data_IF_949817943721
#
_entry.id   IF_949817943721
#
_cell.length_a   1.000
_cell.length_b   1.000
_cell.length_c   1.000
_cell.angle_alpha   90.00
_cell.angle_beta   90.00
_cell.angle_gamma   90.00
#
_symmetry.space_group_name_H-M   'P 1'
#
loop_
_entity.id
_entity.type
_entity.pdbx_description
1 polymer ?
#
# COMPACT_ATOMS: atom_id res chain seq x y z
N UNK A 1 -18.48 -4.67 -3.20
CA UNK A 1 -18.74 -6.27 -2.47
C UNK A 1 -17.93 -6.01 -1.02
N UNK A 2 -17.91 -6.99 0.06
CA UNK A 2 -17.63 -7.03 1.25
C UNK A 2 -15.97 -7.77 1.15
N UNK A 3 -15.37 -7.55 2.34
CA UNK A 3 -14.24 -8.13 3.05
C UNK A 3 -15.00 -9.24 4.32
N UNK A 4 -14.11 -10.28 4.53
CA UNK A 4 -14.36 -11.16 5.62
C UNK A 4 -13.21 -11.14 6.34
N UNK A 5 -13.31 -11.43 7.52
CA UNK A 5 -11.88 -11.43 8.81
C UNK A 5 -11.72 -13.15 8.94
N UNK A 6 -10.27 -13.31 8.37
CA UNK A 6 -10.07 -14.45 8.00
C UNK A 6 -10.21 -15.23 9.82
N UNK A 7 -10.22 -14.37 11.16
CA UNK A 7 -10.46 -15.01 12.06
C UNK A 7 -11.60 -15.02 12.82
N UNK A 8 -12.86 -14.55 12.02
CA UNK A 8 -14.18 -13.63 12.33
C UNK A 8 -14.76 -13.72 10.97
N UNK A 9 -15.37 -14.96 10.59
CA UNK A 9 -16.10 -15.11 9.48
C UNK A 9 -17.24 -14.26 9.29
N UNK A 10 -17.90 -14.16 10.70
CA UNK A 10 -19.15 -13.01 10.76
C UNK A 10 -18.88 -11.55 10.64
N UNK A 11 -17.53 -11.13 10.89
CA UNK A 11 -17.12 -9.92 10.58
C UNK A 11 -16.93 -9.89 9.10
N UNK A 12 -17.72 -8.41 8.59
CA UNK A 12 -17.57 -8.05 7.17
C UNK A 12 -18.32 -6.54 7.47
N UNK A 13 -16.96 -5.96 5.96
CA UNK A 13 -16.64 -4.77 5.94
C UNK A 13 -16.70 -4.27 4.60
N UNK A 14 -16.97 -3.11 4.34
CA UNK A 14 -16.69 -2.36 3.30
C UNK A 14 -15.19 -2.33 2.94
N UNK A 15 -14.35 -1.70 1.83
CA UNK A 15 -13.15 -1.73 1.53
C UNK A 15 -12.59 -0.23 2.20
N UNK A 16 -13.58 0.74 2.64
CA UNK A 16 -12.69 1.85 3.51
C UNK A 16 -12.64 1.59 4.78
N UNK A 17 -13.51 0.81 5.25
CA UNK A 17 -14.01 -0.05 6.48
C UNK A 17 -11.98 -0.52 6.75
N UNK A 18 -11.95 -1.54 5.63
CA UNK A 18 -11.19 -2.68 5.58
C UNK A 18 -9.68 -1.97 5.83
N UNK A 19 -9.39 -0.94 4.64
CA UNK A 19 -8.53 -0.12 4.55
C UNK A 19 -8.01 0.62 5.67
N UNK A 20 -8.80 1.83 6.33
CA UNK A 20 -9.30 2.21 7.70
C UNK A 20 -8.09 1.03 8.69
N UNK A 21 -9.08 0.21 9.55
CA UNK A 21 -8.81 -0.63 10.35
C UNK A 21 -7.45 -1.14 10.41
N UNK A 22 -6.73 -1.58 8.64
CA UNK A 22 -5.74 -2.24 8.22
C UNK A 22 -5.62 -3.41 8.85
N UNK A 23 -6.05 -4.20 9.99
CA UNK A 23 -6.11 -5.64 10.14
C UNK A 23 -7.67 -5.86 10.83
N UNK A 24 -7.96 -7.10 11.12
CA UNK A 24 -9.57 -7.08 11.49
C UNK A 24 -9.52 -7.43 12.40
N UNK A 25 -10.48 -7.99 13.26
CA UNK A 25 -10.75 -8.36 14.54
C UNK A 25 -10.01 -9.42 14.82
N UNK A 26 -9.43 -9.96 16.24
CA UNK A 26 -8.54 -10.90 16.47
C UNK A 26 -7.72 -11.43 15.80
N UNK A 27 -7.08 -9.91 15.45
CA UNK A 27 -5.55 -10.58 14.67
C UNK A 27 -5.65 -10.92 13.79
N UNK A 28 -6.91 -10.82 12.58
CA UNK A 28 -7.52 -11.85 11.67
C UNK A 28 -6.99 -10.64 10.10
N UNK A 29 -7.00 -11.16 9.28
CA UNK A 29 -7.12 -10.45 8.00
C UNK A 29 -8.40 -10.17 7.21
N UNK A 30 -8.26 -9.24 6.49
CA UNK A 30 -9.17 -8.91 5.73
C UNK A 30 -9.36 -9.30 4.10
N UNK A 31 -10.25 -10.14 3.59
CA UNK A 31 -10.09 -10.92 2.63
C UNK A 31 -11.29 -10.78 1.49
N UNK A 32 -11.36 -10.29 0.46
CA UNK A 32 -12.43 -10.04 -0.31
C UNK A 32 -13.46 -11.78 -0.45
N UNK A 33 -14.96 -11.49 -0.11
CA UNK A 33 -15.95 -12.68 -0.14
C UNK A 33 -15.71 -13.42 -1.32
N UNK A 34 -15.32 -12.72 -2.09
CA UNK A 34 -14.72 -13.94 -3.37
C UNK A 34 -14.21 -12.71 -4.29
N UNK A 35 -12.88 -13.81 -5.36
CA UNK A 35 -12.24 -13.35 -6.10
C UNK A 35 -12.99 -13.07 -7.37
N UNK A 36 -12.93 -11.92 -7.59
CA UNK A 36 -13.65 -10.97 -9.35
C UNK A 36 -12.73 -11.75 -10.11
N UNK A 37 -13.77 -12.59 -11.20
CA UNK A 37 -12.80 -12.99 -12.58
C UNK A 37 -13.01 -11.88 -13.45
N UNK A 38 -12.31 -11.79 -14.44
CA UNK A 38 -11.70 -10.78 -15.54
C UNK A 38 -12.32 -11.18 -16.86
N UNK A 39 -13.01 -11.07 -17.53
CA UNK A 39 -12.92 -12.05 -19.05
C UNK A 39 -11.97 -11.84 -19.78
N UNK A 40 -11.88 -12.67 -20.29
CA UNK A 40 -10.82 -12.62 -21.47
C UNK A 40 -10.98 -11.16 -22.68
N UNK A 41 -11.66 -10.68 -22.48
CA UNK A 41 -12.18 -9.58 -23.58
C UNK A 41 -11.53 -8.30 -23.20
N UNK A 42 -11.74 -8.29 -21.56
CA UNK A 42 -10.78 -7.03 -20.81
C UNK A 42 -9.19 -7.51 -20.67
N UNK A 43 -9.36 -9.05 -20.36
CA UNK A 43 -7.85 -8.72 -20.25
C UNK A 43 -6.95 -8.68 -21.79
N UNK A 44 -7.22 -8.93 -22.54
CA UNK A 44 -6.66 -8.73 -23.94
C UNK A 44 -6.77 -7.22 -24.09
N UNK A 45 -7.76 -6.71 -23.48
CA UNK A 45 -8.04 -4.76 -24.02
C UNK A 45 -6.75 -4.16 -23.32
N UNK A 46 -5.78 -4.86 -22.15
CA UNK A 46 -4.83 -4.60 -21.79
C UNK A 46 -3.46 -4.65 -22.28
N UNK A 47 -3.52 -5.22 -23.54
CA UNK A 47 -2.17 -5.17 -24.19
C UNK A 47 -1.63 -3.63 -24.35
N UNK A 48 -0.06 -3.78 -23.92
CA UNK A 48 0.23 -2.54 -24.07
C UNK A 48 -0.41 -1.23 -23.44
N UNK A 49 -1.59 -1.24 -22.63
CA UNK A 49 -1.57 -0.35 -21.96
C UNK A 49 -0.76 0.43 -20.78
N UNK A 50 -1.01 1.74 -20.51
CA UNK A 50 0.04 2.11 -19.32
C UNK A 50 -0.50 1.18 -17.92
N UNK A 51 0.70 1.26 -16.98
CA UNK A 51 -0.08 0.54 -15.47
C UNK A 51 -0.73 1.03 -14.75
N UNK A 52 -1.52 2.13 -14.95
CA UNK A 52 -2.63 3.26 -14.07
C UNK A 52 -3.74 2.29 -14.70
N UNK A 53 -3.98 2.37 -16.09
CA UNK A 53 -4.93 2.12 -17.24
C UNK A 53 -5.35 0.45 -16.29
N UNK A 54 -4.40 -0.38 -16.64
CA UNK A 54 -4.13 -1.76 -16.17
C UNK A 54 -4.59 -2.33 -14.97
N UNK A 55 -3.84 -0.75 -13.89
CA UNK A 55 -4.30 -1.22 -12.27
C UNK A 55 -5.86 -0.81 -12.39
N UNK A 56 -6.65 0.36 -13.04
CA UNK A 56 -8.17 0.67 -12.69
C UNK A 56 -8.49 -0.89 -13.30
N UNK A 57 -8.46 -0.74 -13.81
CA UNK A 57 -9.85 -2.73 -14.60
C UNK A 57 -9.16 -3.63 -13.69
N UNK A 58 -8.46 -4.01 -12.95
CA UNK A 58 -8.22 -4.83 -11.99
C UNK A 58 -8.46 -4.62 -10.64
N UNK A 59 -8.19 -3.26 -10.14
CA UNK A 59 -8.85 -3.19 -9.01
C UNK A 59 -10.47 -2.23 -8.77
N UNK A 60 -10.71 -1.98 -10.10
CA UNK A 60 -11.96 -1.46 -10.24
C UNK A 60 -13.39 -2.66 -9.73
N UNK A 61 -12.82 -4.22 -9.63
CA UNK A 61 -13.34 -5.16 -9.31
C UNK A 61 -13.54 -5.21 -7.97
N UNK A 62 -12.81 -4.56 -7.28
CA UNK A 62 -12.67 -5.16 -5.95
C UNK A 62 -12.88 -3.34 -4.86
N UNK A 63 -13.25 -2.23 -5.48
CA UNK A 63 -13.01 -1.08 -5.00
C UNK A 63 -14.54 -0.25 -5.41
N UNK A 64 -15.69 -1.20 -4.56
CA UNK A 64 -16.90 -0.34 -5.18
C UNK A 64 -17.27 0.53 -4.34
N UNK A 65 -16.78 1.11 -3.32
CA UNK A 65 -17.03 2.27 -2.60
C UNK A 65 -16.47 3.56 -2.84
N UNK A 66 -15.61 3.52 -3.87
CA UNK A 66 -14.76 4.58 -4.42
C UNK A 66 -15.42 4.97 -6.01
N UNK A 67 -15.67 6.19 -6.23
CA UNK A 67 -16.33 6.76 -7.89
C UNK A 67 -15.10 6.06 -8.37
N UNK A 68 -15.84 6.09 -9.96
CA UNK A 68 -14.97 5.30 -10.84
C UNK A 68 -14.14 6.93 -11.73
N UNK A 69 -14.10 8.11 -11.32
CA UNK A 69 -13.49 9.20 -11.57
C UNK A 69 -12.39 9.43 -10.95
N UNK A 70 -12.81 9.45 -9.30
CA UNK A 70 -11.77 9.33 -8.04
C UNK A 70 -11.02 8.18 -8.14
N UNK A 71 -11.01 7.01 -8.06
CA UNK A 71 -10.41 5.85 -8.69
C UNK A 71 -9.06 5.86 -9.39
N UNK A 72 -9.95 6.51 -11.02
CA UNK A 72 -8.90 6.56 -12.36
C UNK A 72 -8.10 8.08 -11.47
N UNK A 73 -8.46 9.09 -11.07
CA UNK A 73 -7.70 10.10 -10.50
C UNK A 73 -6.39 9.26 -9.56
N UNK A 74 -6.73 8.84 -8.72
CA UNK A 74 -5.98 8.14 -7.47
C UNK A 74 -4.48 7.40 -8.05
N UNK A 75 -5.27 6.16 -8.95
CA UNK A 75 -4.35 5.86 -10.03
C UNK A 75 -3.44 6.30 -11.12
N UNK A 76 -3.79 7.29 -11.80
CA UNK A 76 -2.60 7.87 -12.55
C UNK A 76 -1.96 8.89 -11.16
N UNK A 77 -2.32 9.60 -10.28
CA UNK A 77 -1.04 10.16 -9.54
C UNK A 77 -0.14 8.97 -8.92
N UNK A 78 -0.76 7.96 -8.52
CA UNK A 78 0.01 6.71 -7.91
C UNK A 78 0.91 5.82 -8.79
N UNK A 79 0.51 6.10 -10.43
CA UNK A 79 1.21 5.33 -11.09
C UNK A 79 2.20 6.17 -12.04
N UNK A 80 2.11 7.49 -11.89
CA UNK A 80 2.52 8.65 -12.94
C UNK A 80 4.28 7.73 -13.18
N UNK A 81 4.13 7.47 -14.37
CA UNK A 81 5.31 7.13 -14.93
C UNK A 81 6.59 8.02 -15.01
N UNK A 82 6.01 9.07 -14.84
CA UNK A 82 7.92 10.35 -14.55
C UNK A 82 8.39 10.06 -13.16
N UNK A 83 7.17 9.18 -12.12
CA UNK A 83 7.91 9.13 -11.11
C UNK A 83 8.27 7.74 -10.82
N UNK A 84 7.37 6.71 -11.08
CA UNK A 84 7.14 4.99 -10.98
C UNK A 84 7.44 4.41 -12.69
N UNK A 85 8.55 4.38 -13.18
CA UNK A 85 8.31 4.00 -14.63
C UNK A 85 8.69 2.74 -14.32
N UNK A 86 7.65 1.80 -15.47
CA UNK A 86 7.34 0.30 -15.46
C UNK A 86 7.93 0.11 -16.43
N UNK A 87 8.35 -1.05 -16.66
CA UNK A 87 8.69 -1.57 -17.38
C UNK A 87 9.01 -3.15 -17.86
N UNK A 88 8.53 -3.67 -18.86
CA UNK A 88 9.33 -5.50 -19.27
C UNK A 88 10.31 -5.41 -20.06
N UNK A 89 11.27 -6.08 -19.58
CA UNK A 89 12.53 -5.70 -20.71
C UNK A 89 12.93 -7.87 -20.77
N UNK A 90 12.62 -7.88 -22.53
CA UNK A 90 13.69 -9.52 -21.88
C UNK A 90 14.95 -9.29 -21.92
N UNK A 91 15.33 -10.37 -21.41
CA UNK A 91 16.14 -10.54 -21.18
C UNK A 91 17.55 -11.72 -21.73
N UNK A 92 15.98 -12.96 -22.25
CA UNK A 92 16.77 -13.89 -23.43
C UNK A 92 15.15 -14.57 -23.94
N UNK A 93 15.54 -15.43 -24.36
CA UNK A 93 14.81 -16.15 -24.94
C UNK A 93 13.35 -17.09 -24.04
N UNK A 94 12.07 -16.44 -24.30
CA UNK A 94 11.23 -16.67 -23.44
C UNK A 94 11.30 -16.02 -21.76
N UNK A 95 12.36 -15.23 -21.46
CA UNK A 95 12.85 -14.62 -20.15
C UNK A 95 12.49 -13.17 -20.10
N UNK A 96 11.73 -12.81 -19.98
CA UNK A 96 11.04 -11.89 -19.00
C UNK A 96 11.66 -11.25 -17.39
N UNK A 97 12.18 -9.56 -17.44
CA UNK A 97 11.85 -8.54 -16.24
C UNK A 97 11.36 -8.21 -16.05
N UNK A 98 10.00 -8.23 -14.82
CA UNK A 98 9.30 -7.10 -14.85
C UNK A 98 9.85 -6.04 -14.16
N UNK A 99 10.43 -5.03 -14.12
CA UNK A 99 11.20 -4.02 -13.55
C UNK A 99 10.45 -3.21 -12.42
N UNK A 100 10.30 -3.77 -11.29
CA UNK A 100 9.73 -2.86 -10.19
C UNK A 100 10.25 -2.22 -9.21
N UNK A 101 11.47 -1.41 -8.94
CA UNK A 101 12.02 -1.08 -8.82
C UNK A 101 12.92 0.38 -8.99
N UNK A 102 11.87 0.58 -9.88
CA UNK A 102 12.42 1.74 -10.44
C UNK A 102 11.48 3.21 -10.02
N UNK A 103 10.97 3.10 -8.89
CA UNK A 103 9.96 4.19 -8.12
C UNK A 103 11.13 4.70 -7.20
N UNK A 104 10.34 5.74 -6.57
CA UNK A 104 11.25 6.59 -5.57
C UNK A 104 12.13 5.90 -4.77
N UNK A 105 11.96 4.95 -4.11
CA UNK A 105 12.46 4.26 -3.04
C UNK A 105 13.53 2.87 -3.64
N UNK A 106 13.27 2.96 -5.27
CA UNK A 106 14.28 1.30 -5.66
C UNK A 106 13.26 0.10 -5.26
N UNK A 107 12.39 0.19 -4.50
CA UNK A 107 11.97 -1.00 -4.23
C UNK A 107 10.08 -1.75 -4.91
N UNK A 108 9.56 -2.84 -5.09
CA UNK A 108 8.27 -3.37 -5.46
C UNK A 108 7.20 -2.41 -4.73
N UNK A 109 7.61 -1.99 -3.59
CA UNK A 109 6.31 -2.14 -2.32
C UNK A 109 6.18 -0.74 -2.84
N UNK A 110 7.18 0.32 -3.76
CA UNK A 110 6.56 1.79 -3.56
C UNK A 110 4.81 1.89 -4.68
N UNK A 111 4.66 0.41 -5.90
CA UNK A 111 3.42 0.64 -6.52
C UNK A 111 1.94 0.26 -5.36
N UNK A 112 2.45 -0.65 -4.39
CA UNK A 112 1.36 -1.03 -3.42
C UNK A 112 1.01 0.32 -1.94
N UNK A 113 2.48 0.76 -1.47
CA UNK A 113 2.22 2.36 -1.16
C UNK A 113 1.79 3.22 -1.49
N UNK A 114 2.23 3.49 -2.97
CA UNK A 114 1.71 5.02 -3.27
C UNK A 114 0.25 4.70 -3.43
N UNK A 115 0.00 3.52 -4.20
CA UNK A 115 -1.89 3.60 -3.99
C UNK A 115 -2.64 3.50 -2.52
N UNK A 116 -1.90 3.04 -1.34
CA UNK A 116 -2.49 2.94 -0.30
C UNK A 116 -2.26 4.09 0.18
N UNK A 117 -1.42 4.91 -0.10
CA UNK A 117 -1.84 6.24 0.91
C UNK A 117 -2.64 7.26 -0.01
N UNK A 118 -3.15 7.26 -1.09
CA UNK A 118 -3.57 7.96 -2.03
C UNK A 118 -5.47 7.50 -1.21
N UNK A 119 -5.50 6.38 -1.43
CA UNK A 119 -6.98 5.81 -1.00
C UNK A 119 -7.01 5.91 0.57
N UNK A 120 -6.16 6.11 1.07
CA UNK A 120 -6.44 6.24 2.78
C UNK A 120 -6.47 7.24 2.88
N UNK A 121 -5.89 8.43 2.33
CA UNK A 121 -6.22 10.24 2.10
C UNK A 121 -7.51 10.91 1.76
N UNK A 122 -7.79 9.81 0.99
CA UNK A 122 -9.42 10.23 0.23
C UNK A 122 -10.49 9.92 0.83
N UNK A 123 -9.98 8.29 1.65
CA UNK A 123 -11.27 8.03 2.45
C UNK A 123 -11.27 8.92 3.67
N UNK A 124 -10.45 9.32 4.31
CA UNK A 124 -10.01 10.16 5.63
C UNK A 124 -10.41 11.42 4.90
N UNK A 125 -10.02 12.23 4.07
CA UNK A 125 -10.86 13.48 3.43
C UNK A 125 -12.12 13.59 3.46
N UNK A 126 -12.63 12.17 3.21
CA UNK A 126 -14.11 12.60 3.08
C UNK A 126 -15.45 12.24 4.23
N UNK A 127 -14.38 11.52 5.34
CA UNK A 127 -14.67 11.42 6.62
C UNK A 127 -14.30 12.81 7.51
N UNK A 128 -13.40 13.46 7.41
CA UNK A 128 -13.00 14.73 8.16
C UNK A 128 -12.14 14.26 8.61
N UNK A 129 -11.43 12.94 9.05
CA UNK A 129 -10.49 12.42 9.70
C UNK A 129 -8.91 12.86 9.25
N UNK A 130 -8.27 12.19 10.49
CA UNK A 130 -7.05 12.08 10.45
C UNK A 130 -6.14 10.43 10.82
N UNK A 131 -5.07 10.25 10.53
CA UNK A 131 -4.33 9.03 11.25
C UNK A 131 -3.62 8.78 10.84
N UNK A 132 -2.60 8.39 12.07
CA UNK A 132 -1.32 8.08 12.16
C UNK A 132 -0.43 7.20 11.98
N UNK A 133 -0.07 7.06 11.16
CA UNK A 133 0.60 5.98 10.38
C UNK A 133 1.74 5.03 10.95
N UNK A 134 1.85 3.77 12.11
CA UNK A 134 2.80 3.41 12.69
C UNK A 134 3.44 2.54 11.90
N UNK A 135 4.89 2.48 11.36
CA UNK A 135 5.46 1.07 10.79
C UNK A 135 6.42 0.66 11.68
N UNK A 136 6.87 -0.53 11.53
CA UNK A 136 8.14 -1.44 12.05
C UNK A 136 8.85 -1.56 10.47
N UNK A 137 10.07 -1.44 10.53
CA UNK A 137 10.65 -1.65 9.53
C UNK A 137 12.51 -2.30 9.13
N UNK A 138 12.43 -3.18 8.61
CA UNK A 138 14.27 -3.01 8.67
C UNK A 138 14.97 -2.99 7.34
N UNK A 139 14.25 -1.72 6.58
CA UNK A 139 14.81 -1.32 5.43
C UNK A 139 13.63 -0.93 4.35
N UNK A 140 13.33 -1.46 3.35
CA UNK A 140 12.71 -0.96 2.18
C UNK A 140 11.12 -0.31 2.93
N UNK A 141 10.50 -1.35 3.39
CA UNK A 141 8.79 -0.83 3.56
C UNK A 141 8.55 0.22 4.33
N UNK A 142 9.90 0.95 5.37
CA UNK A 142 10.00 2.01 6.20
C UNK A 142 10.33 3.24 4.76
N UNK A 143 10.97 3.11 3.83
CA UNK A 143 11.14 3.86 2.84
C UNK A 143 10.02 4.20 1.96
N UNK A 144 9.73 3.32 1.44
CA UNK A 144 8.00 2.98 0.72
C UNK A 144 6.96 3.85 1.38
N UNK A 145 6.61 3.59 2.49
CA UNK A 145 5.45 4.15 3.08
C UNK A 145 6.41 5.71 3.27
N UNK A 146 7.08 6.22 4.18
CA UNK A 146 7.81 7.33 3.98
C UNK A 146 7.33 7.92 2.64
N UNK A 147 8.48 7.78 1.70
CA UNK A 147 7.48 8.64 0.34
C UNK A 147 6.16 8.65 -0.21
N UNK A 148 5.79 7.32 0.11
CA UNK A 148 4.20 7.27 -0.40
C UNK A 148 3.48 8.09 0.73
N UNK A 149 3.40 8.16 1.56
CA UNK A 149 2.84 8.99 2.52
C UNK A 149 3.05 10.64 2.98
N UNK A 150 4.34 10.73 2.18
CA UNK A 150 4.73 12.21 2.65
C UNK A 150 4.13 13.31 2.19
N UNK A 151 3.82 14.32 2.98
CA UNK A 151 2.88 15.92 2.54
C UNK A 151 1.57 15.18 2.13
N UNK A 152 0.96 14.06 2.39
CA UNK A 152 -0.18 13.30 2.80
C UNK A 152 -1.15 14.75 3.91
N UNK A 153 -1.99 15.39 3.38
CA UNK A 153 -2.77 16.40 4.72
C UNK A 153 -3.53 15.68 5.77
N UNK A 154 -4.28 14.41 5.47
CA UNK A 154 -4.89 13.61 6.57
C UNK A 154 -4.23 12.54 7.25
N UNK A 155 -2.47 12.47 7.14
CA UNK A 155 -1.93 11.21 7.30
C UNK A 155 -0.57 11.99 7.90
N UNK A 156 -0.35 11.36 9.01
CA UNK A 156 0.97 11.56 10.02
C UNK A 156 1.81 9.86 9.78
N UNK A 157 3.49 10.00 9.53
CA UNK A 157 3.90 8.40 9.76
C UNK A 157 5.04 9.01 10.65
N UNK A 158 4.67 7.79 11.40
CA UNK A 158 5.69 7.11 12.86
C UNK A 158 6.71 6.33 12.23
N UNK A 159 7.72 5.81 11.88
CA UNK A 159 8.53 4.94 11.41
C UNK A 159 9.59 4.60 12.52
N UNK A 160 9.56 3.16 12.63
CA UNK A 160 10.65 2.61 14.21
C UNK A 160 11.72 1.69 13.12
N UNK A 161 13.04 1.90 12.88
CA UNK A 161 13.71 0.84 12.28
C UNK A 161 14.80 0.81 13.94
N UNK A 162 15.43 -0.44 13.53
CA UNK A 162 16.55 -1.15 14.37
C UNK A 162 17.74 -0.17 13.73
N UNK A 163 18.47 0.17 15.03
CA UNK A 163 19.69 0.47 15.25
C UNK A 163 20.74 -0.12 14.28
N UNK A 164 21.40 0.23 13.61
CA UNK A 164 22.68 -0.21 12.85
C UNK A 164 22.46 -1.35 11.97
N UNK A 165 20.70 -1.86 11.65
CA UNK A 165 20.86 -2.91 10.86
C UNK A 165 19.85 -2.31 9.66
N UNK A 166 20.20 -1.46 9.09
CA UNK A 166 19.53 -0.87 7.88
C UNK A 166 20.84 -0.22 7.22
N UNK A 167 20.45 -0.25 5.50
CA UNK A 167 21.41 0.35 4.95
C UNK A 167 21.22 2.03 5.10
N UNK A 168 22.60 2.47 4.61
CA UNK A 168 22.74 4.12 4.75
C UNK A 168 21.71 4.59 3.77
N UNK A 169 21.36 4.24 2.78
CA UNK A 169 20.87 4.33 1.50
C UNK A 169 18.66 4.30 2.16
N UNK A 170 18.66 3.13 2.76
CA UNK A 170 17.41 3.17 3.27
C UNK A 170 16.69 3.86 4.40
N UNK A 171 18.07 4.18 5.50
CA UNK A 171 18.29 5.13 6.19
C UNK A 171 17.37 6.67 5.72
N UNK A 172 18.36 7.29 4.94
CA UNK A 172 18.07 8.36 4.39
C UNK A 172 16.44 8.47 3.84
N UNK A 173 16.34 7.75 3.02
CA UNK A 173 14.56 7.71 2.33
C UNK A 173 13.74 7.76 3.57
N UNK A 174 13.78 7.43 4.73
CA UNK A 174 13.35 7.99 5.80
C UNK A 174 13.43 9.11 6.55
N UNK A 175 14.18 9.55 6.83
CA UNK A 175 15.04 10.48 8.22
C UNK A 175 15.50 11.96 6.85
N UNK A 176 14.92 11.80 5.72
CA UNK A 176 15.28 13.18 5.09
C UNK A 176 14.39 13.96 4.65
N UNK A 177 12.75 13.31 4.58
CA UNK A 177 11.57 13.60 4.16
C UNK A 177 11.19 14.99 4.85
N UNK A 178 11.24 14.21 6.63
CA UNK A 178 10.96 15.79 7.34
C UNK A 178 9.12 16.16 6.88
N UNK A 179 8.48 17.21 7.85
CA UNK A 179 7.50 17.25 7.54
C UNK A 179 6.58 16.43 8.36
N UNK A 180 5.62 15.74 7.61
CA UNK A 180 4.59 14.78 7.96
C UNK A 180 5.34 13.50 8.76
N UNK A 181 6.50 13.07 8.44
CA UNK A 181 7.02 11.66 8.35
C UNK A 181 8.08 11.85 9.86
N UNK A 182 7.89 10.96 10.96
CA UNK A 182 8.86 11.11 11.81
C UNK A 182 9.72 9.21 11.87
N UNK A 183 10.98 9.67 11.73
CA UNK A 183 11.89 8.40 11.91
C UNK A 183 12.71 7.92 12.71
N UNK A 184 12.29 7.35 13.56
CA UNK A 184 13.02 6.89 15.20
C UNK A 184 13.61 5.59 14.84
N UNK A 185 15.17 5.57 15.43
CA UNK A 185 15.88 4.54 15.28
C UNK A 185 15.79 3.98 16.97
N UNK A 186 15.66 2.58 17.01
CA UNK A 186 15.26 2.35 18.14
C UNK A 186 16.81 1.39 18.41
N UNK A 187 17.01 1.81 19.56
CA UNK A 187 18.00 0.97 20.05
C UNK A 187 17.66 -0.84 20.51
N UNK A 188 17.40 -1.31 19.52
CA UNK A 188 17.35 -2.48 19.65
C UNK A 188 16.89 -3.72 18.34
N UNK A 189 16.65 -4.67 18.07
CA UNK A 189 16.42 -5.31 16.74
C UNK A 189 15.17 -4.92 16.28
N UNK A 190 14.10 -5.70 14.80
CA UNK A 190 13.43 -5.44 14.27
C UNK A 190 11.95 -6.00 15.06
N UNK A 191 12.43 -6.56 15.83
CA UNK A 191 11.01 -7.45 16.84
C UNK A 191 10.99 -6.48 17.68
N UNK A 192 11.67 -5.72 18.49
CA UNK A 192 11.87 -4.36 19.20
C UNK A 192 11.17 -2.92 18.88
N UNK A 193 11.01 -3.36 17.25
CA UNK A 193 10.71 -1.96 16.49
C UNK A 193 9.19 -2.60 16.30
N UNK A 194 9.16 -3.63 16.10
CA UNK A 194 7.64 -4.40 15.57
C UNK A 194 6.42 -4.00 17.39
N UNK A 195 7.46 -4.54 18.05
CA UNK A 195 6.52 -3.98 19.33
C UNK A 195 6.17 -3.20 19.99
N UNK A 196 6.76 -2.29 19.61
CA UNK A 196 6.61 -0.75 19.51
C UNK A 196 5.49 -0.28 18.81
N UNK A 197 5.77 -0.48 17.52
CA UNK A 197 4.79 -0.38 16.67
C UNK A 197 3.28 -0.93 16.86
N UNK A 198 3.45 -2.20 17.36
CA UNK A 198 2.21 -2.88 18.34
C UNK A 198 0.90 -2.70 19.31
N UNK A 199 2.09 -1.42 19.98
CA UNK A 199 2.15 -1.15 22.22
C UNK A 199 1.09 -0.03 21.06
N UNK A 200 1.66 1.14 20.07
CA UNK A 200 0.57 1.98 19.95
C UNK A 200 -0.84 1.93 19.34
N UNK A 201 -0.56 1.09 18.31
CA UNK A 201 -1.33 0.53 17.45
C UNK A 201 -2.91 0.10 18.44
N UNK A 202 -2.48 -0.57 19.73
CA UNK A 202 -3.26 -0.92 20.83
C UNK A 202 -3.69 0.34 21.96
N UNK A 203 -2.90 1.30 21.93
CA UNK A 203 -3.43 2.12 22.72
C UNK A 203 -4.23 3.43 22.82
N UNK A 204 -5.80 2.43 22.35
CA UNK A 204 -6.94 3.22 22.60
C UNK A 204 -6.64 4.84 23.26
N UNK A 205 -6.18 4.45 24.63
CA UNK A 205 -6.39 6.10 25.15
C UNK A 205 -5.08 7.29 24.98
N UNK A 206 -4.14 6.55 24.70
CA UNK A 206 -3.21 7.44 24.11
C UNK A 206 -3.34 7.88 23.06
N UNK A 207 -4.17 7.08 22.05
CA UNK A 207 -4.89 8.06 20.88
C UNK A 207 -5.43 8.80 21.12
N UNK A 208 -6.32 8.25 22.06
CA UNK A 208 -8.01 9.46 22.35
C UNK A 208 -7.53 10.70 22.83
N UNK A 209 -6.15 10.75 23.64
CA UNK A 209 -5.52 11.52 24.69
C UNK A 209 -4.57 12.63 23.57
N UNK A 210 -3.92 11.98 22.53
CA UNK A 210 -3.56 12.90 22.14
C UNK A 210 -3.89 13.64 20.73
N UNK A 211 -4.97 12.82 20.41
CA UNK A 211 -5.83 13.24 18.68
C UNK A 211 -7.33 13.68 18.91
N UNK A 212 -7.98 13.11 20.37
CA UNK A 212 -8.99 13.73 19.96
C UNK A 212 -9.97 12.17 19.67
N UNK A 213 -9.53 11.28 18.68
CA UNK A 213 -9.68 10.33 18.33
C UNK A 213 -9.33 8.53 18.61
N UNK A 214 -9.85 7.83 19.30
CA UNK A 214 -9.29 6.59 20.09
C UNK A 214 -9.04 5.69 18.78
N UNK A 215 -9.19 5.92 17.41
CA UNK A 215 -8.95 4.98 16.33
C UNK A 215 -7.96 5.87 15.39
N UNK A 216 -7.49 6.42 15.97
CA UNK A 216 -6.36 7.44 14.92
C UNK A 216 -5.49 6.95 14.37
N UNK A 217 -4.75 5.94 15.33
CA UNK A 217 -3.94 4.73 15.11
C UNK A 217 -3.95 3.76 13.82
N UNK A 218 -3.30 4.11 13.41
CA UNK A 218 -3.35 2.62 12.11
C UNK A 218 -1.92 2.24 11.10
N UNK A 219 -1.99 1.17 10.83
CA UNK A 219 -1.22 0.52 9.84
C UNK A 219 -0.67 0.30 8.94
N UNK A 220 0.04 0.39 8.38
CA UNK A 220 0.42 0.46 6.75
C UNK A 220 1.44 -1.09 6.23
N UNK A 221 1.40 -1.94 6.87
CA UNK A 221 1.91 -2.73 7.00
C UNK A 221 1.67 -3.49 5.97
N UNK A 222 2.32 -4.90 5.37
CA UNK A 222 1.90 -5.59 4.01
C UNK A 222 0.61 -6.45 4.35
N UNK A 223 -0.16 -6.79 5.75
CA UNK A 223 -1.14 -7.14 5.70
C UNK A 223 -2.26 -6.52 5.60
N UNK A 224 -2.27 -5.30 5.26
CA UNK A 224 -3.66 -4.21 4.52
C UNK A 224 -3.63 -4.81 3.66
N UNK A 225 -5.25 -5.09 3.25
CA UNK A 225 -5.73 -4.95 2.15
C UNK A 225 -5.81 -4.09 0.94
N UNK A 226 -5.22 -2.79 1.17
CA UNK A 226 -4.71 -1.52 0.74
C UNK A 226 -3.14 -1.69 -0.22
N UNK A 227 -2.90 -2.42 0.64
CA UNK A 227 -1.44 -3.18 -0.01
C UNK A 227 -0.98 -4.57 -0.60
N UNK A 228 -2.22 -5.14 -0.59
CA UNK A 228 -2.17 -6.67 -1.32
C UNK A 228 -2.48 -6.41 -2.44
N UNK A 229 -4.21 -5.62 -2.83
CA UNK A 229 -4.68 -5.91 -4.32
C UNK A 229 -4.13 -4.77 -4.98
N UNK A 230 -3.38 -3.97 -4.96
CA UNK A 230 -2.38 -3.18 -5.75
C UNK A 230 -1.11 -4.11 -6.33
N UNK A 231 -0.91 -4.99 -5.46
CA UNK A 231 0.04 -6.48 -6.04
C UNK A 231 -0.22 -6.95 -7.17
N UNK A 232 -1.59 -7.19 -7.26
CA UNK A 232 -2.53 -8.29 -8.19
C UNK A 232 -2.44 -7.60 -9.59
N UNK A 233 -2.00 -6.02 -9.92
CA UNK A 233 -1.70 -5.89 -10.99
C UNK A 233 0.04 -6.11 -11.44
N UNK A 234 0.45 -6.91 -11.13
CA UNK A 234 2.14 -7.17 -11.37
C UNK A 234 1.61 -8.22 -12.62
N UNK A 235 1.21 -9.41 -12.29
CA UNK A 235 1.06 -10.07 -13.76
C UNK A 235 0.50 -9.61 -14.58
N UNK A 236 -0.91 -9.00 -14.12
CA UNK A 236 -1.58 -8.47 -15.67
C UNK A 236 -0.67 -7.53 -16.48
N UNK A 237 0.02 -6.50 -15.80
CA UNK A 237 1.11 -5.73 -16.55
C UNK A 237 2.18 -6.46 -17.26
N UNK A 238 2.34 -7.75 -16.73
CA UNK A 238 3.82 -8.56 -17.72
C UNK A 238 2.92 -9.51 -18.65
N UNK A 239 1.90 -9.75 -18.36
CA UNK A 239 1.10 -10.04 -19.37
C UNK A 239 0.75 -9.59 -20.47
N UNK A 240 0.59 -8.29 -20.30
CA UNK A 240 -0.28 -7.47 -21.02
C UNK A 240 1.45 -6.66 -21.85
N UNK A 241 1.83 -6.92 -21.32
CA UNK A 241 3.87 -6.57 -22.19
C UNK A 241 4.73 -7.61 -22.39
N UNK A 242 3.68 -8.62 -22.71
CA UNK A 242 4.89 -9.75 -23.38
C UNK A 242 4.45 -10.56 -24.81
N UNK A 243 5.06 -10.35 -25.73
CA UNK A 243 4.63 -10.72 -26.89
C UNK A 243 3.93 -12.19 -27.08
N UNK A 244 2.87 -12.10 -27.81
CA UNK A 244 1.86 -13.42 -28.02
C UNK A 244 1.99 -15.11 -28.27
N UNK A 245 2.96 -14.40 -29.00
CA UNK A 245 3.67 -15.70 -30.06
C UNK A 245 4.32 -16.65 -29.31
N UNK A 246 4.66 -16.77 -28.05
CA UNK A 246 5.30 -17.85 -26.99
C UNK A 246 4.52 -18.44 -26.27
N UNK A 247 3.23 -18.61 -26.26
CA UNK A 247 2.70 -19.52 -24.88
C UNK A 247 1.89 -20.56 -25.70
#
# INVERSE_FOLDING_TARGET
MRYYSTNNNAERVDFDTALLNGMASNNGLYMPEFIPRLSQSKIKDMKGAPYADIAYTVLSAFLDTIPSSDLKSMLDEAYDESVIPTKVQQVADNKHILWLTKGPTYSFKDYAARFYGRALNYVLGKRGERRTVFVATSGDTGGAIADALYGLENIDVVIFYPKNSISKGQRRQMTTLKNNVYAYEVNGDFDVCQALAKYFLRDKQFALDLTGDKDNFTSANSISIGRLLPQSVFPFYAYAHIDGDSI
#
